data_IF_238808370098
#
_entry.id   IF_238808370098
#
_cell.length_a   1.000
_cell.length_b   1.000
_cell.length_c   1.000
_cell.angle_alpha   90.00
_cell.angle_beta   90.00
_cell.angle_gamma   90.00
#
_symmetry.space_group_name_H-M   'P 1'
#
loop_
_entity.id
_entity.type
_entity.pdbx_description
1 polymer ?
#
# COMPACT_ATOMS: atom_id res chain seq x y z
N UNK A 1 -0.32 -21.68 -54.95
CA UNK A 1 -0.97 -20.59 -54.46
C UNK A 1 -2.42 -21.23 -53.27
N UNK A 2 -1.74 -21.86 -51.92
CA UNK A 2 -2.05 -22.52 -51.20
C UNK A 2 -3.38 -21.40 -50.17
N UNK A 3 -4.26 -21.06 -50.76
CA UNK A 3 -5.41 -20.41 -49.75
C UNK A 3 -5.22 -20.66 -48.51
N UNK A 4 -4.88 -19.99 -47.72
CA UNK A 4 -4.58 -20.02 -46.52
C UNK A 4 -5.93 -19.82 -45.80
N UNK A 5 -6.81 -20.89 -45.53
CA UNK A 5 -8.12 -20.57 -45.17
C UNK A 5 -8.31 -19.71 -43.89
N UNK A 6 -8.46 -18.72 -43.42
CA UNK A 6 -8.50 -17.93 -42.35
C UNK A 6 -9.96 -18.61 -41.80
N UNK A 7 -9.57 -18.65 -40.31
CA UNK A 7 -10.84 -18.97 -39.53
C UNK A 7 -11.39 -17.88 -39.13
N UNK A 8 -12.71 -17.65 -39.39
CA UNK A 8 -13.53 -16.17 -39.14
C UNK A 8 -13.63 -16.33 -37.68
N UNK A 9 -13.91 -17.14 -37.05
CA UNK A 9 -13.71 -17.35 -35.57
C UNK A 9 -12.48 -16.59 -34.44
N UNK A 10 -11.79 -16.76 -35.14
CA UNK A 10 -9.99 -16.63 -35.09
C UNK A 10 -9.67 -15.19 -35.25
N UNK A 11 -10.31 -14.63 -36.52
CA UNK A 11 -9.96 -13.03 -36.66
C UNK A 11 -10.86 -12.09 -35.85
N UNK A 12 -12.39 -12.74 -35.85
CA UNK A 12 -13.52 -12.14 -34.40
C UNK A 12 -12.92 -12.03 -33.08
N UNK A 13 -12.43 -13.31 -32.81
CA UNK A 13 -11.63 -13.26 -31.38
C UNK A 13 -10.79 -12.36 -31.05
N UNK A 14 -9.76 -12.42 -32.30
CA UNK A 14 -8.37 -11.44 -32.13
C UNK A 14 -8.93 -9.81 -32.11
N UNK A 15 -9.85 -9.64 -32.99
CA UNK A 15 -10.55 -8.50 -33.08
C UNK A 15 -10.98 -7.82 -31.63
N UNK A 16 -12.19 -8.70 -30.70
CA UNK A 16 -12.39 -8.36 -29.83
C UNK A 16 -11.21 -8.15 -28.86
N UNK A 17 -10.51 -8.81 -29.02
CA UNK A 17 -9.09 -8.58 -28.05
C UNK A 17 -8.18 -7.65 -28.41
N UNK A 18 -7.86 -7.23 -29.31
CA UNK A 18 -7.36 -5.81 -29.70
C UNK A 18 -8.39 -4.50 -29.55
N UNK A 19 -9.84 -4.52 -29.46
CA UNK A 19 -10.66 -3.70 -28.89
C UNK A 19 -10.79 -3.56 -27.72
N UNK A 20 -10.63 -4.07 -26.88
CA UNK A 20 -10.82 -4.59 -25.34
C UNK A 20 -9.61 -3.94 -24.87
N UNK A 21 -8.07 -4.40 -25.62
CA UNK A 21 -6.69 -3.93 -25.01
C UNK A 21 -6.47 -2.23 -25.34
N UNK A 22 -7.34 -1.71 -26.78
CA UNK A 22 -7.33 -0.50 -26.81
C UNK A 22 -8.26 0.49 -25.95
N UNK A 23 -9.46 -0.16 -25.91
CA UNK A 23 -10.02 0.86 -24.63
C UNK A 23 -9.97 0.58 -23.65
N UNK A 24 -8.75 -0.66 -22.93
CA UNK A 24 -8.31 -0.29 -21.30
C UNK A 24 -7.29 0.26 -21.29
N UNK A 25 -6.13 0.76 -22.96
CA UNK A 25 -5.03 1.30 -22.43
C UNK A 25 -5.76 2.89 -22.39
N UNK A 26 -7.02 3.35 -23.32
CA UNK A 26 -7.12 4.61 -23.37
C UNK A 26 -8.06 5.52 -22.21
N UNK A 27 -8.49 4.15 -21.36
CA UNK A 27 -8.74 4.28 -19.84
C UNK A 27 -8.34 4.62 -19.18
N UNK A 28 -7.01 3.63 -19.09
CA UNK A 28 -5.65 3.92 -17.95
C UNK A 28 -4.94 4.97 -18.76
N UNK A 29 -5.10 5.39 -19.85
CA UNK A 29 -4.52 7.00 -20.33
C UNK A 29 -5.26 7.89 -20.11
N UNK A 30 -6.41 7.80 -19.61
CA UNK A 30 -7.43 8.80 -19.16
C UNK A 30 -6.93 9.37 -17.65
N UNK A 31 -7.35 8.08 -16.81
CA UNK A 31 -7.04 7.98 -16.00
C UNK A 31 -5.74 8.18 -15.09
N UNK A 32 -4.96 8.45 -15.38
CA UNK A 32 -3.10 8.73 -15.50
C UNK A 32 -3.44 10.72 -15.54
N UNK A 33 -4.15 10.96 -16.98
CA UNK A 33 -3.86 12.35 -16.74
C UNK A 33 -4.70 13.07 -15.92
N UNK A 34 -5.89 12.27 -15.46
CA UNK A 34 -6.63 12.95 -14.62
C UNK A 34 -6.15 13.13 -12.97
N UNK A 35 -4.79 12.15 -13.03
CA UNK A 35 -4.56 12.19 -11.62
C UNK A 35 -4.68 11.08 -10.88
N UNK A 36 -4.01 9.61 -10.92
CA UNK A 36 -4.75 8.14 -10.02
C UNK A 36 -4.69 8.65 -8.71
N UNK A 37 -4.06 9.62 -7.75
CA UNK A 37 -3.30 10.28 -6.79
C UNK A 37 -4.94 10.17 -6.31
N UNK A 38 -5.24 11.39 -6.66
CA UNK A 38 -6.50 12.32 -6.41
C UNK A 38 -7.65 11.71 -6.71
N UNK A 39 -7.71 10.78 -7.86
CA UNK A 39 -8.86 10.15 -8.08
C UNK A 39 -9.29 8.82 -7.23
N UNK A 40 -8.25 8.55 -6.75
CA UNK A 40 -8.43 7.37 -5.95
C UNK A 40 -8.57 7.63 -4.38
N UNK A 41 -8.08 8.73 -4.20
CA UNK A 41 -8.10 9.61 -2.79
C UNK A 41 -9.57 9.54 -2.48
N UNK A 42 -10.16 10.07 -3.78
CA UNK A 42 -11.35 10.76 -3.91
C UNK A 42 -12.89 9.35 -3.22
N UNK A 43 -12.12 8.26 -4.27
CA UNK A 43 -13.11 7.58 -4.62
C UNK A 43 -12.91 6.75 -3.03
N UNK A 44 -12.03 6.17 -2.35
CA UNK A 44 -11.49 6.11 -0.94
C UNK A 44 -12.47 6.98 0.26
N UNK A 45 -12.13 8.02 -0.17
CA UNK A 45 -13.21 9.27 0.91
C UNK A 45 -14.14 8.67 0.95
N UNK A 46 -15.23 8.56 -0.52
CA UNK A 46 -16.53 8.78 -1.01
C UNK A 46 -17.06 7.33 -0.59
N UNK A 47 -16.27 6.04 -0.78
CA UNK A 47 -16.56 4.76 -0.30
C UNK A 47 -16.35 5.14 1.63
N UNK A 48 -15.39 5.62 2.39
CA UNK A 48 -15.54 5.43 3.69
C UNK A 48 -16.33 6.19 4.20
N UNK A 49 -17.35 7.43 3.71
CA UNK A 49 -18.62 7.98 4.33
C UNK A 49 -19.60 6.96 4.19
N UNK A 50 -19.65 5.88 3.68
CA UNK A 50 -20.78 4.57 3.16
C UNK A 50 -20.10 3.79 3.83
N UNK A 51 -19.17 3.47 4.50
CA UNK A 51 -18.32 2.37 5.43
C UNK A 51 -18.84 3.24 7.07
N UNK A 52 -19.85 3.51 7.81
CA UNK A 52 -19.54 4.11 8.88
C UNK A 52 -18.93 3.26 9.95
N UNK A 53 -17.83 4.17 10.37
CA UNK A 53 -17.05 3.69 11.48
C UNK A 53 -15.77 4.60 11.77
N UNK A 54 -15.13 4.98 13.36
CA UNK A 54 -14.11 5.10 13.04
C UNK A 54 -12.84 4.19 12.79
N UNK A 55 -12.68 3.96 11.96
CA UNK A 55 -11.32 3.14 11.75
C UNK A 55 -9.79 3.78 12.16
N UNK A 56 -9.66 3.00 13.16
CA UNK A 56 -8.08 3.29 13.86
C UNK A 56 -7.00 2.26 12.54
N UNK A 57 -6.47 2.63 11.65
CA UNK A 57 -5.44 2.14 11.32
C UNK A 57 -4.46 1.99 12.04
N UNK A 58 -4.56 0.52 12.44
CA UNK A 58 -3.04 0.04 13.28
C UNK A 58 -2.09 -0.69 12.54
N UNK A 59 -1.56 -0.11 12.44
CA UNK A 59 -0.14 -0.80 11.76
C UNK A 59 1.18 -0.52 12.94
N UNK A 60 1.60 -2.09 12.76
CA UNK A 60 2.83 -2.59 13.64
C UNK A 60 3.87 -2.87 12.86
N UNK A 61 5.08 -2.38 13.20
CA UNK A 61 6.51 -2.77 11.93
C UNK A 61 7.27 -3.04 13.23
N UNK A 62 8.20 -4.02 12.90
CA UNK A 62 9.53 -4.80 13.94
C UNK A 62 10.53 -4.46 13.13
N UNK A 63 11.72 -3.85 14.13
CA UNK A 63 12.74 -3.63 13.77
C UNK A 63 13.54 -4.23 14.62
N UNK A 64 14.86 -4.88 13.76
CA UNK A 64 15.42 -5.77 14.46
C UNK A 64 17.16 -5.46 14.57
N UNK A 65 17.93 -5.72 16.17
CA UNK A 65 19.02 -5.07 15.84
C UNK A 65 20.41 -5.92 15.92
N UNK A 66 21.37 -5.57 15.69
CA UNK A 66 22.70 -6.17 16.05
C UNK A 66 23.37 -5.05 17.00
N UNK A 67 24.60 -5.66 17.97
CA UNK A 67 24.92 -5.21 19.15
C UNK A 67 24.81 -5.70 20.35
N UNK A 68 25.53 -5.03 21.17
CA UNK A 68 25.38 -4.77 22.69
C UNK A 68 24.26 -4.30 22.88
N UNK A 69 24.41 -2.52 22.74
CA UNK A 69 23.41 -1.42 23.59
C UNK A 69 23.65 -1.88 24.68
N UNK A 70 24.58 -1.52 25.98
CA UNK A 70 24.73 -1.10 27.04
C UNK A 70 24.03 -0.16 27.41
N UNK A 71 23.30 -0.17 28.42
CA UNK A 71 22.27 1.31 28.62
C UNK A 71 23.30 2.31 30.11
N UNK A 72 23.88 3.66 29.53
CA UNK A 72 25.05 3.94 30.05
C UNK A 72 23.77 5.12 31.22
N UNK A 73 24.15 4.06 32.31
CA UNK A 73 23.03 5.25 33.39
C UNK A 73 23.73 7.11 33.92
N UNK A 74 23.14 7.49 33.17
CA UNK A 74 22.87 9.27 33.35
C UNK A 74 22.46 10.37 32.46
N UNK A 75 21.87 9.72 31.56
CA UNK A 75 21.28 10.54 30.40
C UNK A 75 19.87 10.70 31.46
N UNK A 76 19.10 11.29 32.04
CA UNK A 76 18.37 11.44 32.46
C UNK A 76 16.84 12.33 31.80
N UNK A 77 17.47 12.72 30.45
CA UNK A 77 16.37 13.74 29.78
C UNK A 77 16.17 12.74 28.45
N UNK A 78 16.76 11.69 28.07
CA UNK A 78 16.51 10.70 27.07
C UNK A 78 15.41 9.69 28.11
N UNK A 79 14.59 9.19 28.03
CA UNK A 79 13.54 8.19 28.42
C UNK A 79 14.20 6.93 26.77
N UNK A 80 14.86 6.15 27.39
CA UNK A 80 15.86 5.41 25.93
C UNK A 80 14.42 4.24 25.65
N UNK A 81 14.54 3.99 24.51
CA UNK A 81 13.57 3.00 23.78
C UNK A 81 14.02 1.40 24.40
N UNK A 82 13.44 0.90 25.02
CA UNK A 82 13.43 -0.20 25.81
C UNK A 82 13.51 -1.49 24.07
N UNK A 83 14.84 -2.09 24.28
CA UNK A 83 15.29 -3.06 23.58
C UNK A 83 14.67 -4.02 24.21
N UNK A 84 14.09 -5.17 23.27
CA UNK A 84 13.52 -6.32 24.21
C UNK A 84 13.84 -7.69 22.64
N UNK A 85 13.48 -8.67 23.80
CA UNK A 85 13.41 -9.96 22.67
C UNK A 85 12.14 -10.52 22.39
N UNK A 86 11.92 -11.27 21.28
CA UNK A 86 10.11 -11.18 20.95
C UNK A 86 10.02 -12.35 19.81
N UNK A 87 8.86 -12.07 19.34
CA UNK A 87 8.29 -13.21 17.80
C UNK A 87 8.48 -12.05 16.83
N UNK A 88 9.90 -12.60 16.03
CA UNK A 88 10.42 -12.24 14.68
C UNK A 88 9.80 -12.42 13.66
N UNK A 89 9.14 -12.20 12.57
CA UNK A 89 8.56 -12.22 11.26
C UNK A 89 9.44 -13.27 10.47
N UNK A 90 10.38 -13.14 10.47
CA UNK A 90 11.48 -13.65 9.79
C UNK A 90 11.94 -14.73 10.61
N UNK A 91 11.61 -15.54 11.97
CA UNK A 91 11.55 -16.63 12.59
C UNK A 91 12.95 -16.70 13.39
N UNK A 92 13.46 -15.05 13.70
CA UNK A 92 14.43 -14.93 14.29
C UNK A 92 14.29 -14.56 16.04
N UNK A 93 14.27 -15.04 16.96
CA UNK A 93 13.74 -14.78 18.09
C UNK A 93 14.59 -14.14 19.22
N UNK A 94 15.97 -14.65 18.48
CA UNK A 94 17.20 -14.31 19.45
C UNK A 94 17.81 -12.94 19.12
N UNK A 95 17.16 -12.33 18.02
CA UNK A 95 17.76 -11.12 17.80
C UNK A 95 17.00 -10.00 18.65
N UNK A 96 17.60 -9.02 19.30
CA UNK A 96 16.82 -7.75 19.86
C UNK A 96 16.00 -6.91 18.79
N UNK A 97 15.14 -6.39 19.14
CA UNK A 97 13.87 -5.93 19.01
C UNK A 97 13.31 -4.54 19.42
N UNK A 98 12.78 -3.91 18.46
CA UNK A 98 11.52 -2.75 19.01
C UNK A 98 10.48 -2.86 18.32
N UNK A 99 9.37 -1.96 18.41
CA UNK A 99 8.29 -2.38 17.74
C UNK A 99 7.88 -0.68 17.73
N UNK A 100 7.68 -0.44 16.14
CA UNK A 100 7.19 1.04 16.41
C UNK A 100 5.55 0.73 15.93
N UNK A 101 4.59 0.91 17.03
CA UNK A 101 2.81 1.00 16.48
C UNK A 101 2.99 2.39 15.99
N UNK A 102 2.27 2.10 14.89
CA UNK A 102 1.26 3.77 14.57
C UNK A 102 -0.16 3.78 14.03
N UNK A 103 -0.89 4.70 15.10
CA UNK A 103 -2.32 4.51 15.06
C UNK A 103 -2.54 5.65 14.47
N UNK A 104 -3.01 5.70 13.24
CA UNK A 104 -3.60 7.01 12.36
C UNK A 104 -5.48 6.40 12.42
N UNK A 105 -5.55 7.73 13.20
CA UNK A 105 -7.33 8.35 13.32
C UNK A 105 -8.03 8.95 11.94
N UNK A 106 -8.75 8.90 11.45
CA UNK A 106 -9.21 9.90 10.03
C UNK A 106 -9.13 11.03 10.15
N UNK A 107 -8.57 12.31 9.39
CA UNK A 107 -8.22 13.37 8.47
C UNK A 107 -7.06 14.18 9.31
N UNK A 108 -6.00 13.80 7.80
CA UNK A 108 -5.53 14.94 7.50
C UNK A 108 -5.64 15.54 6.51
N UNK A 109 -6.86 14.69 5.38
CA UNK A 109 -7.22 15.21 3.90
C UNK A 109 -8.48 16.34 4.28
N UNK A 110 -8.31 17.18 5.08
CA UNK A 110 -9.26 18.38 5.55
C UNK A 110 -8.60 19.55 5.47
N UNK A 111 -7.40 19.64 6.31
CA UNK A 111 -6.34 20.29 6.35
C UNK A 111 -5.95 21.82 5.37
N UNK A 112 -5.86 20.65 4.37
CA UNK A 112 -5.61 21.40 3.07
C UNK A 112 -6.99 22.49 2.06
N UNK A 113 -8.08 22.92 2.92
CA UNK A 113 -9.40 23.77 2.41
C UNK A 113 -8.51 25.28 2.17
N UNK A 114 -7.78 25.43 1.39
CA UNK A 114 -7.64 26.98 0.64
C UNK A 114 -8.92 27.06 -0.37
#
# INVERSE_FOLDING_TARGET
>A
MKSSNFNSTIIFGLYILIDINYLLGRTLERLYRAGPEGTFMRIAANAYNECGGRFFHNATTTMSLQGEYKHEEGDLDAVPIKITQGFSKDHRPDLKQFVISLVMSTIYLFLYRL
#
